data_IF_042839984966
#
_entry.id   IF_042839984966
#
_cell.length_a   1.000
_cell.length_b   1.000
_cell.length_c   1.000
_cell.angle_alpha   90.00
_cell.angle_beta   90.00
_cell.angle_gamma   90.00
#
_symmetry.space_group_name_H-M   'P 1'
#
loop_
_entity.id
_entity.type
_entity.pdbx_description
1 polymer ?
#
# COMPACT_ATOMS: atom_id res chain seq x y z
N UNK A 1 -26.18 4.81 -3.05
CA UNK A 1 -25.06 4.44 -3.82
C UNK A 1 -24.86 3.13 -3.52
N UNK A 2 -24.71 2.16 -4.74
CA UNK A 2 -23.86 1.07 -4.94
C UNK A 2 -22.64 0.77 -3.89
N UNK A 3 -22.65 -0.33 -3.12
CA UNK A 3 -20.86 -0.44 -2.20
C UNK A 3 -20.89 -2.33 -2.58
N UNK A 4 -19.86 -2.04 -1.56
CA UNK A 4 -19.65 -3.14 -0.84
C UNK A 4 -18.97 -3.24 0.46
N UNK A 5 -19.70 -4.02 1.34
CA UNK A 5 -19.44 -3.51 3.03
C UNK A 5 -20.16 -4.98 3.27
N UNK A 6 -19.86 -5.12 4.84
CA UNK A 6 -19.78 -5.90 5.69
C UNK A 6 -20.46 -5.95 6.96
N UNK A 7 -21.33 -6.78 7.47
CA UNK A 7 -22.04 -6.25 8.54
C UNK A 7 -21.69 -7.46 9.91
N UNK A 8 -20.59 -7.97 9.61
CA UNK A 8 -19.70 -8.95 10.55
C UNK A 8 -18.72 -8.95 10.26
N UNK A 9 -17.66 -9.37 11.12
CA UNK A 9 -16.11 -10.23 10.87
C UNK A 9 -16.14 -11.30 10.38
N UNK A 10 -15.27 -11.93 8.96
CA UNK A 10 -15.20 -12.92 8.65
C UNK A 10 -14.66 -12.92 7.17
N UNK A 11 -14.79 -14.07 6.75
CA UNK A 11 -13.81 -14.34 5.37
C UNK A 11 -14.33 -13.69 4.28
N UNK A 12 -13.63 -13.83 3.02
CA UNK A 12 -14.50 -13.29 1.67
C UNK A 12 -16.07 -12.85 1.80
N UNK A 13 -16.92 -14.43 2.20
CA UNK A 13 -18.45 -14.49 1.97
C UNK A 13 -19.41 -13.77 2.83
N UNK A 14 -18.16 -12.63 3.79
CA UNK A 14 -19.17 -11.64 4.41
C UNK A 14 -19.18 -10.31 3.80
N UNK A 15 -18.89 -9.97 2.92
CA UNK A 15 -19.17 -9.40 1.39
C UNK A 15 -20.05 -9.27 0.78
N UNK A 16 -20.73 -8.25 0.97
CA UNK A 16 -22.44 -7.71 0.35
C UNK A 16 -22.13 -6.49 -0.50
N UNK A 17 -22.20 -6.88 -1.76
CA UNK A 17 -22.25 -5.91 -2.88
C UNK A 17 -24.01 -5.13 -3.01
N UNK A 18 -24.03 -4.40 -2.26
CA UNK A 18 -26.40 -3.66 -2.62
C UNK A 18 -25.77 -1.93 -2.70
N UNK A 19 -27.17 -1.52 -2.34
CA UNK A 19 -27.16 -0.62 -1.58
C UNK A 19 -26.89 0.41 -0.29
N UNK A 20 -25.91 1.45 -0.24
CA UNK A 20 -25.69 1.98 0.73
C UNK A 20 -26.22 3.36 0.70
N UNK A 21 -26.74 4.37 1.36
CA UNK A 21 -26.42 5.62 1.81
C UNK A 21 -25.83 6.57 1.25
N UNK A 22 -25.83 7.46 0.52
CA UNK A 22 -25.13 8.46 0.08
C UNK A 22 -24.23 9.26 1.35
N UNK A 23 -23.15 9.02 1.20
CA UNK A 23 -22.15 9.89 2.32
C UNK A 23 -22.72 11.06 2.09
N UNK A 24 -22.56 11.88 3.51
CA UNK A 24 -22.60 13.54 3.49
C UNK A 24 -21.65 14.18 4.14
N UNK A 25 -21.18 14.69 3.71
CA UNK A 25 -19.72 15.74 3.87
C UNK A 25 -19.85 16.23 5.06
N UNK A 26 -18.82 16.33 5.74
CA UNK A 26 -18.69 17.12 6.99
C UNK A 26 -17.93 18.67 6.87
N UNK A 27 -17.60 19.36 7.83
CA UNK A 27 -16.64 20.63 7.57
C UNK A 27 -15.41 19.83 7.02
N UNK A 28 -15.13 20.92 5.94
CA UNK A 28 -13.34 20.30 5.09
C UNK A 28 -13.44 19.11 4.52
N UNK A 29 -14.38 18.89 3.95
CA UNK A 29 -14.83 17.56 3.39
C UNK A 29 -15.67 17.49 2.12
N UNK A 30 -15.07 17.16 0.83
CA UNK A 30 -15.59 16.81 -0.50
C UNK A 30 -16.12 15.38 -0.63
N UNK A 31 -16.95 15.55 -1.75
CA UNK A 31 -17.57 14.18 -2.13
C UNK A 31 -17.18 13.50 -3.45
N UNK A 32 -16.14 12.97 -3.39
CA UNK A 32 -15.66 11.85 -4.41
C UNK A 32 -16.44 10.73 -5.23
N UNK A 33 -17.05 11.32 -6.64
CA UNK A 33 -17.31 10.09 -6.85
C UNK A 33 -16.29 9.01 -7.52
N UNK A 34 -16.62 7.87 -6.53
CA UNK A 34 -15.10 6.92 -7.24
C UNK A 34 -15.32 6.18 -8.75
N UNK A 35 -13.83 6.26 -9.18
CA UNK A 35 -13.68 5.43 -10.49
C UNK A 35 -13.18 4.12 -10.20
N UNK A 36 -12.04 4.53 -9.74
CA UNK A 36 -11.54 3.13 -8.79
C UNK A 36 -10.92 2.99 -7.69
N UNK A 37 -11.00 1.51 -7.09
CA UNK A 37 -10.15 1.89 -5.78
C UNK A 37 -9.21 0.23 -5.54
N UNK A 38 -8.27 0.71 -4.91
CA UNK A 38 -7.43 -0.56 -4.90
C UNK A 38 -7.27 -1.63 -3.66
N UNK A 39 -7.00 -2.70 -3.87
CA UNK A 39 -7.23 -3.86 -2.85
C UNK A 39 -6.11 -3.94 -2.07
N UNK A 40 -5.76 -3.89 -0.66
CA UNK A 40 -4.38 -4.14 0.34
C UNK A 40 -5.13 -5.14 1.16
N UNK A 41 -3.84 -5.29 1.54
CA UNK A 41 -3.90 -6.39 2.85
C UNK A 41 -4.46 -5.78 4.06
N UNK A 42 -4.41 -4.88 4.30
CA UNK A 42 -5.05 -4.02 5.73
C UNK A 42 -6.77 -4.53 5.26
N UNK A 43 -7.32 -4.10 3.95
CA UNK A 43 -8.84 -4.34 3.68
C UNK A 43 -9.49 -5.62 4.63
N UNK A 44 -8.67 -6.67 4.01
CA UNK A 44 -9.12 -7.99 4.17
C UNK A 44 -8.71 -8.25 5.71
N UNK A 45 -7.85 -7.54 6.41
CA UNK A 45 -7.28 -7.95 7.48
C UNK A 45 -8.44 -7.06 8.40
N UNK A 46 -8.55 -6.15 8.10
CA UNK A 46 -10.20 -5.44 8.79
C UNK A 46 -10.98 -6.31 8.65
N UNK A 47 -11.58 -6.67 7.37
CA UNK A 47 -12.61 -7.21 7.14
C UNK A 47 -13.19 -8.90 7.77
N UNK A 48 -11.42 -9.21 7.81
CA UNK A 48 -11.60 -10.20 9.00
C UNK A 48 -10.98 -10.31 10.54
N UNK A 49 -11.14 -8.88 11.01
CA UNK A 49 -11.29 -8.27 12.48
C UNK A 49 -9.97 -8.84 13.10
N UNK A 50 -8.82 -8.49 11.86
CA UNK A 50 -7.44 -9.17 12.56
C UNK A 50 -6.55 -7.19 12.50
N UNK A 51 -7.26 -6.41 12.50
CA UNK A 51 -6.60 -5.23 12.52
C UNK A 51 -6.35 -4.70 13.57
N UNK A 52 -7.03 -4.83 14.61
CA UNK A 52 -7.07 -4.10 16.05
C UNK A 52 -7.90 -2.96 16.36
N UNK A 53 -8.61 -2.32 14.96
CA UNK A 53 -9.15 -0.99 15.13
C UNK A 53 -11.06 -1.69 15.48
N UNK A 54 -11.61 -1.30 16.20
CA UNK A 54 -13.13 -1.80 15.84
C UNK A 54 -13.87 -0.66 14.93
N UNK A 55 -14.79 -1.33 14.10
CA UNK A 55 -15.51 -0.97 13.24
C UNK A 55 -16.94 -0.66 13.57
N UNK A 56 -17.80 0.41 13.34
CA UNK A 56 -19.27 0.05 13.17
C UNK A 56 -19.88 -0.70 11.96
N UNK A 57 -20.75 -1.33 11.97
CA UNK A 57 -21.48 -2.37 10.96
C UNK A 57 -23.27 -1.35 10.73
N UNK A 58 -23.22 -1.87 9.43
CA UNK A 58 -22.37 -2.28 8.03
C UNK A 58 -21.29 -1.44 7.66
N UNK A 59 -20.05 -2.32 7.45
CA UNK A 59 -18.99 -1.28 7.33
C UNK A 59 -18.50 -1.60 5.78
N UNK A 60 -18.25 -0.20 5.18
CA UNK A 60 -17.57 -0.33 4.18
C UNK A 60 -15.88 -0.48 3.74
N UNK A 61 -15.43 -1.50 3.22
CA UNK A 61 -13.60 -1.45 3.56
C UNK A 61 -13.07 -0.50 2.24
N UNK A 62 -12.23 -0.75 2.07
CA UNK A 62 -11.04 0.28 0.81
C UNK A 62 -10.60 1.28 1.25
N UNK A 63 -9.46 1.52 1.35
CA UNK A 63 -8.55 2.58 2.17
C UNK A 63 -7.89 4.12 1.17
N UNK A 64 -7.88 3.26 -0.50
CA UNK A 64 -7.20 3.75 -1.29
C UNK A 64 -8.10 4.60 -2.66
N UNK A 65 -8.33 5.64 -3.29
CA UNK A 65 -9.28 5.28 -4.27
C UNK A 65 -9.05 6.25 -5.39
N UNK A 66 -9.35 6.86 -6.77
CA UNK A 66 -9.18 7.67 -7.49
C UNK A 66 -10.66 8.03 -8.72
N UNK A 67 -10.94 9.22 -8.25
CA UNK A 67 -12.43 9.70 -8.95
C UNK A 67 -12.42 11.02 -9.02
N UNK A 68 -13.36 11.51 -9.51
CA UNK A 68 -14.11 13.03 -9.54
C UNK A 68 -15.04 13.97 -8.32
N UNK A 69 -14.63 14.73 -8.34
CA UNK A 69 -15.22 15.57 -7.29
C UNK A 69 -16.70 16.06 -7.97
N UNK A 70 -17.92 15.58 -6.99
CA UNK A 70 -19.33 16.02 -6.91
C UNK A 70 -19.56 17.18 -6.15
N UNK A 71 -18.85 17.41 -5.14
CA UNK A 71 -19.37 18.47 -4.25
C UNK A 71 -17.47 19.08 -3.60
N UNK A 72 -17.33 20.38 -3.81
CA UNK A 72 -16.17 20.75 -3.86
C UNK A 72 -15.83 21.66 -2.51
N UNK A 73 -14.91 21.53 -2.43
CA UNK A 73 -14.61 22.12 -0.85
C UNK A 73 -13.63 23.59 -1.08
N UNK A 74 -12.68 23.62 -0.04
CA UNK A 74 -11.62 24.74 -0.31
C UNK A 74 -10.56 24.95 -1.41
N UNK A 75 -10.36 23.69 -1.34
CA UNK A 75 -9.04 23.07 -2.24
C UNK A 75 -9.46 22.83 -3.44
N UNK A 76 -10.64 22.30 -3.35
CA UNK A 76 -11.58 21.34 -5.24
C UNK A 76 -12.16 21.68 -5.21
N UNK A 77 -12.63 21.83 -6.63
CA UNK A 77 -13.71 22.54 -7.09
C UNK A 77 -14.46 20.89 -7.93
N UNK A 78 -16.17 21.19 -8.43
CA UNK A 78 -16.52 19.89 -8.76
C UNK A 78 -15.81 20.03 -9.99
N UNK A 79 -16.10 18.57 -10.73
CA UNK A 79 -15.03 18.04 -11.98
C UNK A 79 -13.53 17.79 -11.77
N UNK A 80 -12.72 18.33 -10.24
CA UNK A 80 -11.80 17.47 -10.16
C UNK A 80 -11.62 16.33 -10.44
N UNK A 81 -10.49 16.17 -10.71
CA UNK A 81 -10.04 14.20 -10.97
C UNK A 81 -8.91 13.93 -9.57
N UNK A 82 -9.29 13.59 -8.57
CA UNK A 82 -8.55 13.43 -7.47
C UNK A 82 -8.44 11.92 -6.97
N UNK A 83 -6.93 11.90 -6.53
CA UNK A 83 -6.59 10.37 -5.56
C UNK A 83 -6.65 10.45 -4.09
N UNK A 84 -6.63 9.95 -3.19
CA UNK A 84 -6.48 9.92 -1.87
C UNK A 84 -6.46 8.47 -1.36
N UNK A 85 -5.94 8.19 0.26
CA UNK A 85 -5.95 7.28 1.13
C UNK A 85 -6.92 7.58 2.35
N UNK A 86 -7.71 7.26 2.47
CA UNK A 86 -8.47 7.12 3.69
C UNK A 86 -7.66 6.80 4.98
N UNK A 87 -8.20 7.64 6.01
CA UNK A 87 -7.70 7.47 7.69
C UNK A 87 -8.98 6.29 7.91
N UNK A 88 -7.71 5.46 9.19
CA UNK A 88 -8.72 4.49 9.87
C UNK A 88 -8.82 5.34 11.35
N UNK A 89 -10.24 4.55 11.65
CA UNK A 89 -10.95 3.46 11.16
C UNK A 89 -11.95 3.87 10.22
N UNK A 90 -12.22 4.92 9.27
CA UNK A 90 -13.02 5.95 8.58
C UNK A 90 -12.71 5.54 7.32
N UNK A 91 -12.83 4.00 6.65
CA UNK A 91 -12.44 3.79 5.34
C UNK A 91 -13.70 4.29 4.63
N UNK A 92 -13.97 3.55 3.47
CA UNK A 92 -15.05 3.49 2.25
C UNK A 92 -14.95 3.46 0.83
N UNK A 93 -13.97 3.21 0.21
CA UNK A 93 -13.33 3.57 -1.06
C UNK A 93 -14.06 2.33 -2.03
N UNK A 94 -14.47 1.41 -1.01
CA UNK A 94 -15.18 0.24 -1.92
C UNK A 94 -17.16 0.54 -2.02
N UNK A 95 -17.33 1.85 -2.70
CA UNK A 95 -18.07 2.59 -2.98
C UNK A 95 -18.70 3.31 -4.61
N UNK A 96 -19.37 3.75 -4.38
CA UNK A 96 -19.51 4.71 -5.91
C UNK A 96 -19.07 6.34 -5.41
N UNK A 97 -19.24 6.44 -4.08
CA UNK A 97 -18.94 7.83 -3.57
C UNK A 97 -18.72 7.66 -2.16
N UNK A 98 -17.48 9.00 -1.91
CA UNK A 98 -17.22 8.94 -0.43
C UNK A 98 -16.82 10.06 -0.44
N UNK A 99 -17.06 10.75 1.03
CA UNK A 99 -16.72 12.02 1.54
C UNK A 99 -15.68 11.76 2.41
N UNK A 100 -14.95 12.56 2.39
CA UNK A 100 -13.29 12.49 2.40
C UNK A 100 -12.75 13.76 2.86
N UNK A 101 -11.83 14.12 3.50
CA UNK A 101 -11.61 15.38 4.28
C UNK A 101 -9.84 16.07 3.15
N UNK A 102 -10.32 17.12 2.56
CA UNK A 102 -9.33 17.79 1.32
C UNK A 102 -8.13 17.41 1.53
N UNK A 103 -7.38 17.76 2.60
CA UNK A 103 -5.67 17.16 3.22
C UNK A 103 -5.38 16.16 2.84
N UNK A 104 -6.24 14.77 2.78
CA UNK A 104 -6.00 13.91 2.39
C UNK A 104 -6.21 13.15 0.72
N UNK A 105 -6.21 14.04 0.23
CA UNK A 105 -6.47 13.93 -1.56
C UNK A 105 -5.56 14.90 -2.14
N UNK A 106 -5.31 14.17 -3.73
CA UNK A 106 -4.28 14.89 -4.32
C UNK A 106 -5.13 15.01 -5.73
N UNK A 107 -4.25 16.11 -6.27
CA UNK A 107 -4.86 16.33 -7.91
C UNK A 107 -4.62 14.96 -8.69
N UNK A 108 -5.27 14.26 -9.62
CA UNK A 108 -4.70 13.18 -10.10
C UNK A 108 -4.19 13.52 -11.67
N UNK A 109 -2.80 12.95 -11.53
CA UNK A 109 -1.83 13.91 -12.82
C UNK A 109 -3.27 13.27 -13.99
N UNK A 110 -2.89 13.91 -15.51
CA UNK A 110 -3.56 13.65 -16.28
C UNK A 110 -3.04 12.68 -17.26
N UNK A 111 -2.06 12.59 -17.16
CA UNK A 111 -1.24 11.38 -17.59
C UNK A 111 -1.50 9.80 -16.90
N UNK A 112 -2.14 9.80 -15.73
CA UNK A 112 -2.70 8.73 -15.30
C UNK A 112 -3.96 8.53 -15.31
N UNK A 113 -4.29 7.07 -15.40
CA UNK A 113 -5.66 6.85 -15.32
C UNK A 113 -5.88 6.74 -13.87
N UNK A 114 -7.38 6.54 -13.18
CA UNK A 114 -7.56 6.58 -12.18
C UNK A 114 -7.53 4.93 -11.12
N UNK A 115 -7.69 3.95 -12.38
CA UNK A 115 -7.21 2.42 -11.59
C UNK A 115 -5.58 2.57 -11.36
N UNK A 116 -4.99 3.34 -12.35
CA UNK A 116 -3.04 3.24 -12.18
C UNK A 116 -2.67 4.26 -10.82
N UNK A 117 -4.00 5.31 -10.81
CA UNK A 117 -4.00 6.54 -8.98
C UNK A 117 -4.23 5.82 -7.99
N UNK A 118 -5.34 4.95 -8.34
CA UNK A 118 -5.61 4.20 -7.20
C UNK A 118 -4.66 3.19 -6.89
N UNK A 119 -4.07 2.05 -7.87
CA UNK A 119 -3.30 1.62 -7.81
C UNK A 119 -1.50 1.69 -6.60
N UNK A 120 -1.21 3.29 -6.81
CA UNK A 120 -0.34 3.75 -6.85
C UNK A 120 -0.59 4.40 -5.36
N UNK A 121 -1.93 4.53 -4.68
CA UNK A 121 -2.16 5.91 -3.50
C UNK A 121 -1.17 4.58 -2.83
N UNK A 122 -2.06 3.85 -1.78
CA UNK A 122 -1.22 3.72 -0.38
C UNK A 122 -0.21 2.98 -0.45
N UNK A 123 -0.33 2.20 -1.47
CA UNK A 123 1.71 1.46 -1.65
C UNK A 123 2.52 2.01 -1.94
N UNK A 124 2.17 3.04 -2.83
CA UNK A 124 3.30 4.15 -3.03
C UNK A 124 3.65 5.32 -2.00
N UNK A 125 2.63 5.83 -1.16
CA UNK A 125 2.71 6.29 0.18
C UNK A 125 3.21 5.79 1.44
N UNK A 126 3.51 4.38 1.02
CA UNK A 126 3.68 3.36 2.30
C UNK A 126 5.06 3.41 2.11
N UNK A 127 4.98 3.03 0.77
CA UNK A 127 7.03 2.89 0.56
C UNK A 127 7.49 4.34 0.16
N UNK A 128 6.99 5.50 0.16
CA UNK A 128 8.16 6.73 0.41
C UNK A 128 8.38 6.76 1.46
N UNK A 129 7.21 6.47 2.83
CA UNK A 129 7.28 6.95 4.35
C UNK A 129 8.08 6.19 5.16
N UNK A 130 8.14 4.78 4.17
CA UNK A 130 9.32 3.59 4.94
C UNK A 130 10.54 3.99 4.17
N UNK A 131 10.88 4.15 3.08
CA UNK A 131 12.59 4.32 2.93
C UNK A 131 12.66 6.00 3.13
N UNK A 132 11.95 6.93 2.63
CA UNK A 132 12.38 8.46 2.59
C UNK A 132 12.53 9.41 4.34
N UNK A 133 10.77 8.71 4.89
CA UNK A 133 10.68 9.32 6.34
C UNK A 133 11.33 8.58 7.05
N UNK A 134 11.53 7.32 7.62
CA UNK A 134 11.70 6.06 8.19
C UNK A 134 13.19 5.95 8.03
N UNK A 135 13.61 4.90 7.44
CA UNK A 135 14.41 4.51 6.99
C UNK A 135 15.46 5.31 6.40
N UNK A 136 14.98 6.76 5.74
CA UNK A 136 16.10 7.71 5.82
C UNK A 136 17.18 7.28 4.68
N UNK A 137 16.63 6.15 3.69
CA UNK A 137 17.57 5.43 2.80
C UNK A 137 18.83 6.34 2.15
N UNK A 138 19.82 6.21 2.00
CA UNK A 138 20.65 6.74 1.42
C UNK A 138 20.84 6.43 0.20
N UNK A 139 21.83 7.15 -0.20
CA UNK A 139 22.56 6.60 -2.21
C UNK A 139 24.00 6.04 -1.67
N UNK A 140 24.11 4.39 -2.38
CA UNK A 140 25.06 3.64 -1.83
C UNK A 140 25.01 2.59 -0.85
N UNK A 141 23.81 2.79 0.10
CA UNK A 141 23.59 2.16 0.97
C UNK A 141 22.83 0.60 0.11
N UNK A 142 22.78 -0.63 0.76
CA UNK A 142 22.20 -1.60 0.78
C UNK A 142 20.96 -2.04 1.46
N UNK A 143 19.76 -2.27 0.63
CA UNK A 143 18.82 -2.26 1.24
C UNK A 143 18.24 -3.88 0.65
N UNK A 144 17.48 -4.35 1.78
CA UNK A 144 16.83 -5.92 1.32
C UNK A 144 15.46 -5.36 1.52
N UNK A 145 14.67 -5.73 0.70
CA UNK A 145 12.93 -5.57 0.62
C UNK A 145 12.18 -6.87 0.52
N UNK A 146 11.60 -7.16 1.65
CA UNK A 146 11.12 -8.61 1.49
C UNK A 146 9.69 -8.36 1.07
N UNK A 147 9.55 -9.62 0.34
CA UNK A 147 7.77 -9.56 -0.24
C UNK A 147 8.07 -8.86 -2.17
N UNK A 148 9.20 -8.67 -2.82
CA UNK A 148 9.72 -8.07 -3.86
C UNK A 148 8.28 -7.70 -4.83
N UNK A 149 7.50 -8.78 -4.77
CA UNK A 149 6.66 -9.07 -6.12
C UNK A 149 5.44 -7.86 -5.68
N UNK A 150 5.21 -7.62 -4.50
CA UNK A 150 3.49 -7.15 -4.09
C UNK A 150 4.12 -5.45 -4.44
N UNK A 151 2.64 -4.63 -4.15
CA UNK A 151 2.43 -3.53 -4.50
C UNK A 151 3.64 -2.87 -3.76
N UNK A 152 3.60 -2.68 -2.22
CA UNK A 152 4.67 -1.59 -1.68
C UNK A 152 5.74 -1.95 -1.64
N UNK A 153 6.13 -3.43 -1.73
CA UNK A 153 7.66 -3.76 -1.89
C UNK A 153 7.68 -3.50 -3.05
N UNK A 154 7.25 -3.54 -4.63
CA UNK A 154 7.54 -3.23 -5.54
C UNK A 154 7.91 -1.86 -5.99
N UNK A 155 7.08 -1.00 -5.45
CA UNK A 155 7.38 0.42 -5.09
C UNK A 155 8.40 0.87 -4.51
N UNK A 156 8.83 0.10 -3.82
CA UNK A 156 9.99 0.68 -2.43
C UNK A 156 10.96 0.33 -3.50
N UNK A 157 11.41 -1.16 -4.29
CA UNK A 157 12.68 -1.65 -4.99
C UNK A 157 12.88 -0.40 -5.59
N UNK A 158 11.65 -0.38 -6.61
CA UNK A 158 12.08 0.84 -7.93
C UNK A 158 12.71 2.40 -6.79
N UNK A 159 11.54 2.88 -5.97
CA UNK A 159 12.39 3.99 -5.13
C UNK A 159 13.60 3.85 -5.06
N UNK A 160 14.03 3.02 -4.01
CA UNK A 160 15.09 2.64 -3.75
C UNK A 160 16.26 2.89 -4.83
N UNK A 161 16.21 2.13 -5.92
CA UNK A 161 17.23 2.17 -7.24
C UNK A 161 17.09 3.70 -7.12
N UNK A 162 15.91 4.15 -7.40
CA UNK A 162 16.09 5.61 -7.84
C UNK A 162 17.16 6.61 -6.78
N UNK A 163 16.69 6.34 -5.67
CA UNK A 163 17.66 7.17 -4.78
C UNK A 163 19.05 6.64 -4.29
N UNK A 164 19.41 5.40 -5.90
CA UNK A 164 20.75 5.42 -5.98
C UNK A 164 21.74 3.88 -4.74
N UNK A 165 20.65 3.40 -4.33
CA UNK A 165 20.38 1.80 -3.27
C UNK A 165 21.30 0.54 -4.36
N UNK A 166 21.79 0.30 -3.40
CA UNK A 166 21.94 -1.50 -3.95
C UNK A 166 20.43 -2.14 -3.35
N UNK A 167 19.57 -2.70 -3.99
CA UNK A 167 18.65 -3.60 -3.67
C UNK A 167 18.87 -5.05 -4.31
N UNK A 168 18.37 -6.05 -2.54
CA UNK A 168 18.45 -7.56 -2.45
C UNK A 168 16.73 -7.38 -2.41
N UNK A 169 16.24 -8.20 -2.70
CA UNK A 169 14.66 -8.35 -2.58
C UNK A 169 14.29 -10.15 -2.62
N UNK A 170 13.52 -10.93 -1.66
CA UNK A 170 12.75 -11.44 -1.76
C UNK A 170 11.33 -11.47 -2.29
N UNK A 171 11.50 -12.69 -3.33
CA UNK A 171 10.47 -13.48 -4.24
C UNK A 171 10.23 -14.86 -4.58
N UNK A 172 9.26 -15.28 -5.01
CA UNK A 172 8.97 -16.53 -5.66
C UNK A 172 9.84 -16.81 -6.86
N UNK A 173 10.42 -17.98 -7.34
CA UNK A 173 11.47 -17.66 -8.99
C UNK A 173 10.38 -17.32 -10.02
N UNK A 174 9.44 -17.55 -9.90
CA UNK A 174 8.55 -16.73 -10.87
C UNK A 174 8.60 -15.29 -11.25
N UNK A 175 8.56 -14.73 -9.75
CA UNK A 175 8.43 -13.34 -9.67
C UNK A 175 10.03 -12.60 -10.16
N UNK A 176 11.19 -13.42 -10.14
CA UNK A 176 12.66 -12.71 -10.12
C UNK A 176 12.76 -11.88 -11.20
N UNK A 177 12.09 -12.39 -12.90
CA UNK A 177 12.14 -11.21 -13.49
C UNK A 177 11.35 -9.93 -13.75
N UNK A 178 10.18 -10.38 -13.19
CA UNK A 178 10.03 -8.71 -12.78
C UNK A 178 10.31 -7.89 -11.63
N UNK A 179 11.20 -8.39 -10.06
CA UNK A 179 11.54 -7.71 -9.51
C UNK A 179 12.91 -6.75 -9.97
N UNK A 180 13.44 -7.97 -11.27
CA UNK A 180 14.65 -7.18 -11.54
C UNK A 180 14.22 -6.24 -12.28
N UNK A 181 13.03 -5.88 -13.20
CA UNK A 181 12.80 -4.90 -14.22
C UNK A 181 12.08 -3.85 -13.04
N UNK A 182 12.01 -4.27 -12.11
CA UNK A 182 11.80 -2.98 -11.28
C UNK A 182 13.11 -2.44 -11.03
N UNK A 183 14.25 -3.07 -11.02
CA UNK A 183 15.40 -2.15 -10.12
C UNK A 183 16.02 -3.00 -8.88
N UNK A 184 15.66 -4.40 -8.78
CA UNK A 184 16.82 -5.07 -7.51
C UNK A 184 17.87 -5.75 -8.33
N UNK A 185 18.36 -5.53 -7.79
CA UNK A 185 19.98 -5.72 -8.23
C UNK A 185 20.11 -7.57 -7.82
N UNK A 186 19.64 -7.81 -6.79
CA UNK A 186 19.88 -9.21 -6.72
C UNK A 186 18.11 -9.58 -5.86
N UNK A 187 17.49 -11.17 -6.37
CA UNK A 187 16.25 -11.54 -6.55
C UNK A 187 16.80 -12.69 -5.38
N UNK A 188 16.00 -13.40 -4.38
CA UNK A 188 16.05 -14.63 -3.65
C UNK A 188 14.86 -14.89 -3.86
N UNK A 189 15.02 -16.55 -3.99
CA UNK A 189 13.46 -17.77 -3.94
C UNK A 189 13.21 -17.85 -2.31
N UNK A 190 12.76 -17.20 -1.73
CA UNK A 190 12.47 -17.63 -0.61
C UNK A 190 11.63 -18.84 -0.20
N UNK A 191 11.23 -19.58 -1.38
CA UNK A 191 11.20 -21.02 -1.37
C UNK A 191 12.17 -22.17 -0.93
N UNK A 192 13.09 -21.87 -1.97
CA UNK A 192 14.65 -22.54 -1.94
C UNK A 192 15.50 -22.06 -1.53
N UNK A 193 15.84 -20.97 -0.82
CA UNK A 193 16.21 -20.26 0.27
C UNK A 193 16.61 -19.59 1.42
N UNK A 194 17.19 -19.61 2.42
CA UNK A 194 17.22 -18.76 3.57
C UNK A 194 18.03 -17.90 2.98
N UNK A 195 17.49 -16.46 3.35
CA UNK A 195 17.98 -15.44 3.03
C UNK A 195 19.07 -15.02 3.82
N UNK A 196 18.88 -15.48 5.46
CA UNK A 196 20.10 -15.42 6.25
C UNK A 196 21.06 -15.80 5.93
N UNK A 197 21.28 -17.14 4.69
CA UNK A 197 23.02 -17.37 4.81
C UNK A 197 23.62 -16.39 3.42
N UNK A 198 22.79 -16.40 2.67
CA UNK A 198 22.79 -15.83 1.82
C UNK A 198 23.01 -13.71 1.74
N UNK A 199 22.33 -13.08 2.38
CA UNK A 199 22.69 -12.13 2.71
C UNK A 199 23.40 -11.72 4.04
N UNK A 200 24.14 -10.89 4.48
CA UNK A 200 24.60 -10.44 5.21
C UNK A 200 25.12 -8.44 5.27
N UNK A 201 25.48 -8.00 6.00
CA UNK A 201 25.99 -6.72 6.50
C UNK A 201 25.31 -5.45 5.70
N UNK A 202 23.64 -5.51 5.52
CA UNK A 202 22.48 -4.43 4.82
C UNK A 202 22.52 -3.12 5.35
N UNK A 203 22.47 -2.19 5.20
CA UNK A 203 22.40 -0.90 5.45
C UNK A 203 20.65 -0.59 5.93
N UNK A 204 19.76 -1.13 5.81
CA UNK A 204 18.62 -1.37 5.91
C UNK A 204 17.67 -2.48 5.52
N UNK A 205 16.51 -2.91 6.29
CA UNK A 205 15.61 -4.06 5.92
C UNK A 205 14.20 -3.42 5.88
N UNK A 206 13.66 -3.38 4.59
CA UNK A 206 12.21 -3.24 4.62
C UNK A 206 11.40 -4.15 4.65
N UNK A 207 10.36 -4.49 5.52
CA UNK A 207 9.80 -5.89 5.69
C UNK A 207 8.21 -5.42 5.67
N UNK A 208 8.00 -6.22 4.39
CA UNK A 208 6.36 -6.37 3.85
C UNK A 208 5.48 -7.96 4.31
N UNK A 209 6.30 -8.63 4.65
CA UNK A 209 5.96 -10.20 5.09
C UNK A 209 5.56 -10.29 6.52
N UNK A 210 6.46 -9.80 7.17
CA UNK A 210 5.89 -10.34 9.14
C UNK A 210 6.27 -11.36 9.76
N UNK A 211 6.61 -11.83 10.73
CA UNK A 211 6.11 -12.75 11.15
C UNK A 211 7.94 -12.93 11.58
N UNK A 212 8.16 -14.64 11.60
CA UNK A 212 9.69 -14.69 11.36
C UNK A 212 10.76 -14.10 10.89
N UNK A 213 10.09 -13.85 9.09
CA UNK A 213 10.84 -13.06 8.46
C UNK A 213 11.21 -11.58 9.42
N UNK A 214 10.33 -11.01 9.82
CA UNK A 214 10.74 -9.89 10.32
C UNK A 214 11.91 -10.58 11.52
N UNK A 215 11.93 -11.26 12.19
CA UNK A 215 13.02 -11.60 13.11
C UNK A 215 14.22 -11.99 13.00
N UNK A 216 14.21 -12.59 11.84
CA UNK A 216 15.39 -13.01 11.10
C UNK A 216 16.18 -12.08 10.19
N UNK A 217 15.51 -10.51 10.07
CA UNK A 217 15.94 -10.09 9.35
C UNK A 217 17.12 -9.24 10.32
N UNK A 218 17.02 -8.94 11.53
CA UNK A 218 17.62 -8.18 12.36
C UNK A 218 19.10 -8.86 12.07
N UNK A 219 19.19 -10.15 11.97
CA UNK A 219 20.57 -11.08 11.68
C UNK A 219 21.42 -10.52 10.58
N UNK A 220 20.96 -10.25 9.28
CA UNK A 220 21.25 -9.65 8.06
C UNK A 220 22.13 -8.27 8.38
N UNK A 221 21.15 -7.82 9.32
CA UNK A 221 21.84 -6.07 9.16
C UNK A 221 22.84 -6.13 10.28
N UNK A 222 23.90 -4.67 8.98
CA UNK A 222 25.36 -4.43 9.87
C UNK A 222 25.08 -4.33 10.94
N UNK A 223 26.16 -3.30 12.22
CA UNK A 223 26.01 -2.76 13.34
C UNK A 223 25.52 -1.27 12.69
N UNK A 224 24.25 -0.50 13.44
CA UNK A 224 24.12 0.85 13.48
C UNK A 224 23.06 0.84 12.12
N UNK A 225 22.74 -0.79 11.56
CA UNK A 225 21.48 -1.11 10.81
C UNK A 225 20.24 -0.65 10.94
N UNK A 226 19.49 -0.79 10.04
CA UNK A 226 17.86 -0.19 10.49
C UNK A 226 16.86 -1.21 9.33
N UNK A 227 15.56 -1.80 10.81
CA UNK A 227 14.52 -2.24 9.90
C UNK A 227 13.38 -1.51 9.85
N UNK A 228 12.40 -1.25 9.22
CA UNK A 228 11.44 -0.99 9.27
C UNK A 228 10.42 -1.76 8.06
N UNK A 229 8.98 -2.23 9.64
CA UNK A 229 7.79 -3.13 9.03
C UNK A 229 6.88 -2.88 9.08
N UNK A 230 6.24 -2.82 7.73
CA UNK A 230 5.10 -2.67 8.00
C UNK A 230 3.97 -3.97 7.98
N UNK A 231 4.19 -4.81 8.28
CA UNK A 231 3.50 -6.09 8.34
C UNK A 231 3.28 -6.71 9.98
N UNK A 232 3.95 -5.92 10.68
CA UNK A 232 3.39 -6.17 12.33
C UNK A 232 2.60 -5.12 12.46
N UNK A 233 2.03 -5.47 14.19
CA UNK A 233 1.25 -4.29 14.55
C UNK A 233 1.64 -3.12 14.62
N UNK A 234 0.60 -2.60 15.82
CA UNK A 234 0.51 -1.22 15.83
C UNK A 234 2.10 -0.03 15.96
N UNK A 235 3.12 -1.02 16.91
CA UNK A 235 4.48 -0.99 17.46
C UNK A 235 5.22 -1.49 16.45
N UNK A 236 6.81 -0.77 16.43
CA UNK A 236 7.44 -1.90 15.94
C UNK A 236 8.44 -3.28 16.92
N UNK A 237 8.37 -4.16 16.10
CA UNK A 237 8.61 -5.07 17.04
C UNK A 237 10.20 -4.73 18.09
N UNK A 238 10.53 -5.42 18.85
CA UNK A 238 11.57 -5.29 19.59
C UNK A 238 13.01 -5.99 18.70
N UNK A 239 13.84 -5.03 18.63
CA UNK A 239 15.67 -5.84 18.16
C UNK A 239 15.70 -6.94 18.42
N UNK A 240 16.23 -7.84 18.42
CA UNK A 240 17.11 -9.09 18.68
C UNK A 240 18.48 -8.91 18.97
N UNK A 241 18.98 -7.62 18.36
CA UNK A 241 20.36 -6.85 18.99
C UNK A 241 20.45 -5.79 18.88
N UNK A 242 20.87 -5.44 20.01
CA UNK A 242 20.98 -3.77 20.67
C UNK A 242 22.04 -2.91 19.62
N UNK A 243 22.80 -3.70 18.74
CA UNK A 243 23.41 -2.71 17.79
C UNK A 243 22.26 -2.51 16.82
N UNK A 244 21.25 -2.39 16.38
CA UNK A 244 20.63 -2.44 15.35
C UNK A 244 19.06 -1.57 15.68
N UNK A 245 18.67 -1.30 14.78
CA UNK A 245 16.64 -0.69 14.67
C UNK A 245 15.85 -1.07 14.33
N UNK A 246 14.95 -0.97 15.28
CA UNK A 246 13.53 -1.65 14.77
C UNK A 246 12.64 -0.83 14.86
N UNK A 247 12.00 -0.38 13.56
CA UNK A 247 11.28 1.33 13.07
C UNK A 247 9.68 0.31 12.32
N UNK A 248 8.61 1.42 12.89
CA UNK A 248 7.53 1.32 12.73
C UNK A 248 7.05 2.68 11.59
N UNK A 249 7.14 2.83 10.51
CA UNK A 249 6.63 3.76 9.56
C UNK A 249 5.29 4.06 9.85
N UNK A 250 5.11 5.50 10.49
CA UNK A 250 3.70 6.28 10.42
C UNK A 250 3.35 6.88 9.35
N UNK A 251 2.64 6.22 8.30
CA UNK A 251 2.16 6.32 7.30
C UNK A 251 1.07 7.28 7.53
N UNK A 252 1.64 8.45 7.03
CA UNK A 252 0.25 9.48 7.16
C UNK A 252 -0.06 9.86 6.17
N UNK A 253 -1.35 9.75 5.94
CA UNK A 253 -2.22 10.64 4.95
C UNK A 253 -2.19 12.43 4.38
N UNK A 254 -1.57 12.64 3.93
CA UNK A 254 -1.45 13.77 3.69
C UNK A 254 -1.20 14.13 1.72
N UNK A 255 -1.41 15.35 1.31
CA UNK A 255 -1.53 15.86 0.36
C UNK A 255 -0.02 15.33 -0.01
N UNK A 256 1.07 16.00 0.61
CA UNK A 256 2.42 16.10 0.13
C UNK A 256 3.08 14.95 -0.53
N UNK A 257 2.63 14.04 0.52
CA UNK A 257 2.88 12.44 -0.36
C UNK A 257 2.68 12.09 -1.22
N UNK A 258 0.95 12.04 -1.17
CA UNK A 258 1.04 11.65 -2.25
C UNK A 258 1.11 12.74 -3.69
N UNK A 259 1.49 13.48 -3.66
CA UNK A 259 1.56 14.51 -4.75
C UNK A 259 3.52 13.74 -4.97
N UNK A 260 4.31 13.32 -4.13
CA UNK A 260 5.49 12.95 -4.00
C UNK A 260 5.52 11.32 -4.77
N UNK A 261 4.55 10.40 -4.75
CA UNK A 261 4.13 9.57 -5.27
C UNK A 261 3.53 9.43 -6.57
N UNK A 262 2.53 10.57 -6.71
CA UNK A 262 2.59 10.93 -8.33
C UNK A 262 3.81 11.24 -8.94
N UNK A 263 4.68 12.43 -8.61
CA UNK A 263 5.46 12.84 -9.18
C UNK A 263 6.78 11.71 -9.89
N UNK A 264 7.20 10.87 -8.46
CA UNK A 264 7.60 9.58 -8.80
C UNK A 264 7.28 8.75 -10.05
N UNK A 265 6.45 8.61 -10.11
CA UNK A 265 5.81 8.03 -11.43
C UNK A 265 5.52 8.84 -12.50
N UNK A 266 4.74 9.88 -13.07
CA UNK A 266 4.84 10.72 -13.71
C UNK A 266 6.40 11.16 -14.55
N UNK A 267 7.22 11.48 -13.81
CA UNK A 267 9.02 11.45 -14.09
C UNK A 267 9.48 10.24 -14.57
N UNK A 268 9.08 8.97 -14.18
CA UNK A 268 9.39 7.45 -15.22
C UNK A 268 10.70 7.37 -13.50
N UNK A 269 10.90 7.62 -12.30
CA UNK A 269 11.51 7.15 -11.41
C UNK A 269 11.16 5.99 -10.90
N UNK A 270 9.63 5.76 -10.86
CA UNK A 270 9.41 4.57 -10.12
C UNK A 270 8.23 4.37 -11.70
N UNK A 271 8.43 2.57 -12.39
CA UNK A 271 7.57 2.27 -13.05
C UNK A 271 5.98 2.14 -12.29
N UNK A 272 4.79 1.94 -12.83
CA UNK A 272 3.30 1.74 -12.61
C UNK A 272 3.73 -0.04 -12.72
N UNK A 273 2.56 0.02 -10.92
CA UNK A 273 3.07 -1.90 -11.22
C UNK A 273 1.95 -2.44 -12.34
N UNK A 274 1.70 -3.59 -12.14
CA UNK A 274 0.93 -4.45 -12.63
C UNK A 274 -0.46 -4.66 -11.85
N UNK A 275 -1.19 -4.17 -12.48
CA UNK A 275 -2.70 -4.01 -12.37
C UNK A 275 -3.47 -5.29 -13.08
N UNK A 276 -4.75 -6.04 -12.42
CA UNK A 276 -5.18 -6.76 -12.52
C UNK A 276 -6.84 -6.13 -11.88
N UNK A 277 -7.80 -5.91 -13.04
CA UNK A 277 -8.97 -5.46 -12.54
C UNK A 277 -10.14 -6.24 -12.14
N UNK A 278 -10.92 -5.76 -11.31
CA UNK A 278 -12.18 -6.42 -11.25
C UNK A 278 -13.38 -5.55 -10.77
N UNK A 279 -14.75 -5.73 -11.27
CA UNK A 279 -15.81 -4.92 -10.59
C UNK A 279 -16.23 -4.84 -9.20
N UNK A 280 -16.56 -3.95 -9.01
CA UNK A 280 -16.49 -3.52 -7.45
C UNK A 280 -17.76 -4.83 -7.28
N UNK A 281 -18.29 -5.21 -7.95
CA UNK A 281 -19.23 -6.34 -7.36
C UNK A 281 -18.57 -7.82 -7.38
N UNK A 282 -17.35 -7.72 -7.66
CA UNK A 282 -16.44 -8.82 -7.50
C UNK A 282 -15.20 -8.74 -6.10
N UNK A 283 -15.24 -7.38 -5.09
CA UNK A 283 -14.46 -7.34 -4.38
C UNK A 283 -14.07 -8.43 -3.62
N UNK A 284 -15.04 -9.50 -2.92
CA UNK A 284 -14.87 -10.58 -2.81
C UNK A 284 -13.79 -11.37 -3.25
N UNK A 285 -14.00 -11.87 -4.79
CA UNK A 285 -12.82 -12.24 -5.01
C UNK A 285 -11.76 -11.74 -5.19
N UNK A 286 -11.53 -10.33 -5.76
CA UNK A 286 -10.53 -9.48 -4.99
C UNK A 286 -9.54 -10.23 -3.97
N UNK A 287 -10.29 -10.22 -2.72
CA UNK A 287 -10.35 -10.24 -1.54
C UNK A 287 -9.23 -11.98 -1.20
N UNK A 288 -10.32 -12.91 -2.00
CA UNK A 288 -9.87 -14.07 -1.95
C UNK A 288 -8.29 -14.34 -2.79
N UNK A 289 -7.51 -13.54 -3.83
CA UNK A 289 -6.67 -13.35 -4.55
C UNK A 289 -5.76 -12.67 -3.77
N UNK A 290 -5.89 -11.58 -3.12
CA UNK A 290 -5.19 -10.91 -2.00
C UNK A 290 -4.77 -11.15 -0.87
N UNK A 291 -5.53 -12.81 -0.20
CA UNK A 291 -5.45 -13.37 0.84
C UNK A 291 -4.56 -14.42 0.60
N UNK A 292 -4.66 -14.67 -0.68
CA UNK A 292 -3.42 -15.56 -1.63
C UNK A 292 -1.94 -15.52 -1.00
N UNK A 293 -1.37 -14.09 -1.26
CA UNK A 293 -0.54 -13.52 -0.54
C UNK A 293 0.81 -13.84 -1.77
N UNK A 294 0.24 -14.42 -3.23
CA UNK A 294 1.19 -14.84 -4.29
C UNK A 294 0.89 -13.25 -5.34
N UNK A 295 0.45 -12.35 -5.21
CA UNK A 295 -0.04 -11.36 -5.62
C UNK A 295 1.02 -10.67 -6.53
N UNK A 296 1.45 -10.73 -8.03
CA UNK A 296 2.08 -9.32 -8.46
C UNK A 296 1.39 -8.08 -8.63
N UNK A 297 2.38 -7.30 -8.25
CA UNK A 297 1.81 -5.58 -8.48
C UNK A 297 0.67 -5.35 -7.64
N UNK A 298 -0.79 -4.95 -8.13
CA UNK A 298 -1.85 -4.67 -7.59
C UNK A 298 -3.61 -4.90 -8.32
N UNK A 299 -4.46 -5.23 -7.08
CA UNK A 299 -5.79 -5.39 -7.58
C UNK A 299 -6.32 -4.31 -7.46
N UNK A 300 -7.08 -3.89 -8.17
CA UNK A 300 -7.61 -2.43 -8.66
C UNK A 300 -9.53 -2.99 -8.40
N UNK A 301 -10.31 -1.85 -8.23
CA UNK A 301 -11.68 -2.54 -7.95
C UNK A 301 -12.39 -1.47 -9.33
N UNK A 302 -12.58 -1.60 -9.98
CA UNK A 302 -13.45 -1.06 -10.89
C UNK A 302 -15.10 -0.36 -10.53
N UNK A 303 -15.18 0.86 -10.20
CA UNK A 303 -16.20 1.49 -9.63
C UNK A 303 -17.12 1.81 -10.50
N UNK A 304 -16.92 2.28 -11.95
CA UNK A 304 -17.42 2.96 -12.56
C UNK A 304 -17.00 2.60 -14.08
#
# INVERSE_FOLDING_TARGET
MKACFFRRYGGPEVLEYGEMPDPQPGSGEVVVRIHAASVNAADWKMRAGQYGAAVSFPHIPGRDFSGVVTKGGADFSEGDEVFGVCEVPREGAYAQKIAIREPIVARKPKDLTHAQCAAIALAGLTAVVSLEDTLKLERGETILVHGGAGGVAGFAIALARHLGAQVITTASASNHDYVRKLGAHRAIDYQSTDFTKVVNNVDAVLDTVGGDVTMRSFQVLRPGGRLATIAAGPTAPEASRSDVRSLRPNVRRDRPHLERVAALVTQRAVPLPAIVEYPLAEAAEAHRVSEGRHLRGKLVLRVL
#
